data_IF_306500246988
#
_entry.id   IF_306500246988
#
_cell.length_a   1.000
_cell.length_b   1.000
_cell.length_c   1.000
_cell.angle_alpha   90.00
_cell.angle_beta   90.00
_cell.angle_gamma   90.00
#
_symmetry.space_group_name_H-M   'P 1'
#
loop_
_entity.id
_entity.type
_entity.pdbx_description
1 polymer ?
#
# COMPACT_ATOMS: atom_id res chain seq x y z
N UNK A 1 -4.08 17.27 -10.69
CA UNK A 1 -5.36 16.58 -10.88
C UNK A 1 -6.27 16.25 -9.58
N UNK A 2 -5.81 16.04 -8.38
CA UNK A 2 -6.37 16.07 -6.97
C UNK A 2 -6.95 17.49 -6.70
N UNK A 3 -6.14 18.41 -6.49
CA UNK A 3 -5.92 19.82 -6.28
C UNK A 3 -7.08 20.43 -6.96
N UNK A 4 -8.02 20.04 -8.22
CA UNK A 4 -9.01 20.72 -8.88
C UNK A 4 -10.22 19.82 -8.49
N UNK A 5 -10.56 18.97 -7.41
CA UNK A 5 -11.49 18.16 -7.33
C UNK A 5 -12.90 18.82 -6.31
N UNK A 6 -13.43 19.34 -6.23
CA UNK A 6 -14.32 19.62 -5.74
C UNK A 6 -15.31 19.00 -4.36
N UNK A 7 -15.22 17.58 -4.46
CA UNK A 7 -16.38 16.72 -3.77
C UNK A 7 -14.96 15.69 -3.53
N UNK A 8 -15.58 15.09 -1.72
CA UNK A 8 -14.88 13.48 -1.40
C UNK A 8 -15.34 12.67 -2.58
N UNK A 9 -16.39 12.36 -2.83
CA UNK A 9 -17.01 11.51 -4.19
C UNK A 9 -16.14 11.54 -5.31
N UNK A 10 -15.97 12.92 -5.61
CA UNK A 10 -14.87 12.64 -6.82
C UNK A 10 -13.46 11.92 -6.96
N UNK A 11 -13.32 12.59 -5.74
CA UNK A 11 -11.52 12.37 -5.22
C UNK A 11 -11.30 10.78 -4.81
N UNK A 12 -12.76 9.65 -4.42
CA UNK A 12 -12.85 8.34 -3.91
C UNK A 12 -12.75 8.27 -5.41
N UNK A 13 -14.02 8.47 -6.41
CA UNK A 13 -13.88 7.99 -7.68
C UNK A 13 -12.89 7.71 -8.60
N UNK A 14 -11.39 8.71 -8.41
CA UNK A 14 -10.39 9.27 -8.85
C UNK A 14 -9.46 8.10 -8.43
N UNK A 15 -9.25 8.26 -7.05
CA UNK A 15 -8.23 7.14 -6.19
C UNK A 15 -8.48 5.90 -6.33
N UNK A 16 -10.20 5.51 -6.50
CA UNK A 16 -10.27 3.90 -6.94
C UNK A 16 -10.22 3.73 -8.27
N UNK A 17 -9.92 4.44 -9.55
CA UNK A 17 -9.90 4.47 -10.51
C UNK A 17 -8.10 3.79 -10.54
N UNK A 18 -7.24 5.34 -10.20
CA UNK A 18 -5.97 4.89 -10.19
C UNK A 18 -5.57 3.78 -9.29
N UNK A 19 -6.11 3.09 -8.25
CA UNK A 19 -6.19 1.87 -7.33
C UNK A 19 -6.29 0.55 -8.65
N UNK A 20 -7.43 0.57 -9.39
CA UNK A 20 -7.58 -0.34 -10.67
C UNK A 20 -6.83 -0.60 -11.48
N UNK A 21 -5.68 0.75 -11.53
CA UNK A 21 -4.43 0.73 -12.76
C UNK A 21 -3.73 0.47 -12.01
N UNK A 22 -3.58 0.43 -10.74
CA UNK A 22 -2.22 0.06 -10.08
C UNK A 22 -2.45 -1.75 -10.03
N UNK A 23 -3.15 -1.88 -9.94
CA UNK A 23 -3.23 -3.54 -10.09
C UNK A 23 -3.46 -4.24 -11.61
N UNK A 24 -3.61 -3.64 -12.35
CA UNK A 24 -3.59 -4.33 -14.08
C UNK A 24 -1.97 -3.97 -14.36
N UNK A 25 -0.96 -3.25 -13.78
CA UNK A 25 -0.04 -3.21 -14.19
C UNK A 25 0.74 -3.65 -13.55
N UNK A 26 0.69 -4.07 -11.72
CA UNK A 26 1.72 -5.61 -11.36
C UNK A 26 1.20 -6.54 -11.87
N UNK A 27 0.23 -6.58 -12.73
CA UNK A 27 0.06 -8.50 -12.82
C UNK A 27 1.35 -8.08 -14.20
N UNK A 28 1.10 -7.42 -15.30
CA UNK A 28 2.01 -7.28 -16.46
C UNK A 28 3.35 -7.67 -16.12
N UNK A 29 3.59 -6.46 -15.10
CA UNK A 29 5.24 -6.93 -14.56
C UNK A 29 5.44 -8.13 -14.02
N UNK A 30 4.68 -8.67 -13.43
CA UNK A 30 5.09 -10.35 -13.14
C UNK A 30 4.92 -11.12 -14.28
N UNK A 31 4.59 -10.68 -15.06
CA UNK A 31 4.34 -11.99 -16.56
C UNK A 31 5.63 -11.41 -17.32
N UNK A 32 5.69 -10.18 -17.78
CA UNK A 32 6.93 -9.57 -18.55
C UNK A 32 8.27 -9.89 -17.92
N UNK A 33 8.45 -9.83 -15.93
CA UNK A 33 9.47 -9.50 -15.35
C UNK A 33 10.00 -8.06 -15.78
N UNK A 34 11.11 -7.98 -15.08
CA UNK A 34 11.65 -6.01 -14.29
C UNK A 34 12.54 -5.97 -15.35
N UNK A 35 12.12 -5.33 -16.39
CA UNK A 35 13.66 -4.66 -17.33
C UNK A 35 13.42 -3.23 -17.44
N UNK A 36 14.10 -2.82 -18.24
CA UNK A 36 14.62 -0.92 -18.49
C UNK A 36 12.84 -0.64 -19.14
N UNK A 37 12.86 -1.67 -20.46
CA UNK A 37 12.13 -1.80 -20.95
C UNK A 37 10.56 -1.64 -20.50
N UNK A 38 9.95 -2.38 -19.23
CA UNK A 38 9.35 -2.72 -18.61
C UNK A 38 9.06 -1.42 -17.80
N UNK A 39 9.89 -0.42 -17.20
CA UNK A 39 9.78 0.34 -16.35
C UNK A 39 9.24 1.61 -17.30
N UNK A 40 9.97 1.67 -18.63
CA UNK A 40 9.33 2.83 -19.50
C UNK A 40 8.47 2.30 -19.81
N UNK A 41 7.90 1.29 -20.43
CA UNK A 41 6.34 0.85 -20.82
C UNK A 41 5.35 1.16 -19.45
N UNK A 42 6.02 1.22 -18.46
CA UNK A 42 4.95 1.44 -17.40
C UNK A 42 4.63 3.11 -16.91
N UNK A 43 5.73 3.74 -17.35
CA UNK A 43 5.42 5.33 -17.59
C UNK A 43 5.18 5.66 -18.84
N UNK A 44 4.58 4.81 -19.54
CA UNK A 44 3.65 5.08 -20.95
C UNK A 44 2.11 5.61 -20.16
N UNK A 45 1.51 6.34 -20.41
CA UNK A 45 0.31 6.64 -20.23
C UNK A 45 -0.86 5.80 -20.84
N UNK A 46 -0.46 5.40 -22.28
CA UNK A 46 -1.62 4.43 -23.16
C UNK A 46 -1.42 3.36 -22.75
N UNK A 47 0.10 2.38 -22.10
CA UNK A 47 0.05 1.38 -21.67
C UNK A 47 -0.44 1.64 -20.42
N UNK A 48 -0.51 1.93 -19.14
CA UNK A 48 -1.19 2.08 -18.17
C UNK A 48 -3.14 1.86 -18.33
N UNK A 49 -3.15 2.49 -19.13
CA UNK A 49 -4.89 1.61 -19.47
C UNK A 49 -5.59 0.67 -19.44
N UNK A 50 -4.66 -0.44 -19.16
CA UNK A 50 -5.21 -1.84 -19.63
C UNK A 50 -5.24 -2.99 -18.61
N UNK A 51 -5.18 -3.09 -17.38
CA UNK A 51 -4.80 -3.95 -16.72
C UNK A 51 -5.23 -3.93 -15.30
N UNK A 52 -5.41 -5.19 -14.99
CA UNK A 52 -6.08 -5.58 -13.22
C UNK A 52 -5.95 -7.26 -12.50
N UNK A 53 -5.54 -7.03 -11.52
CA UNK A 53 -6.37 -7.82 -10.36
C UNK A 53 -5.44 -8.57 -9.40
N UNK A 54 -5.70 -8.92 -8.25
CA UNK A 54 -5.96 -10.14 -7.33
C UNK A 54 -4.80 -10.28 -6.06
N UNK A 55 -4.54 -10.15 -4.69
CA UNK A 55 -4.45 -10.85 -4.32
C UNK A 55 -4.04 -10.73 -2.53
N UNK A 56 -4.25 -11.77 -1.79
CA UNK A 56 -4.29 -11.82 0.19
C UNK A 56 -2.55 -11.93 0.50
N UNK A 57 -2.05 -11.52 1.59
CA UNK A 57 -1.28 -12.04 2.32
C UNK A 57 -0.75 -11.77 4.02
N UNK A 58 -1.05 -12.15 4.86
CA UNK A 58 -2.06 -11.64 6.05
C UNK A 58 -0.33 -11.52 7.29
N UNK A 59 0.79 -11.75 7.15
CA UNK A 59 2.22 -11.32 7.94
C UNK A 59 2.98 -10.50 7.33
N UNK A 60 2.81 -9.61 7.17
CA UNK A 60 3.46 -8.65 6.93
C UNK A 60 3.57 -7.39 7.69
N UNK A 61 4.58 -6.61 8.36
CA UNK A 61 4.74 -6.00 9.51
C UNK A 61 5.73 -4.25 8.84
N UNK A 62 5.83 -3.27 9.36
CA UNK A 62 6.11 -2.69 8.79
C UNK A 62 6.25 -1.87 10.23
N UNK A 63 7.91 -0.69 10.24
CA UNK A 63 8.60 0.33 10.74
C UNK A 63 8.65 1.08 10.02
N UNK A 64 8.27 2.65 10.52
CA UNK A 64 8.65 3.86 10.54
C UNK A 64 9.59 4.52 11.28
N UNK A 65 10.65 5.18 11.26
CA UNK A 65 11.64 6.04 12.17
C UNK A 65 11.69 7.43 11.37
N UNK A 66 11.73 8.21 12.22
CA UNK A 66 12.50 9.50 12.06
C UNK A 66 13.62 9.79 13.35
N UNK A 67 14.54 10.29 13.01
CA UNK A 67 15.70 11.25 14.26
C UNK A 67 15.63 12.96 13.87
N UNK A 68 15.98 13.13 14.83
CA UNK A 68 16.12 15.01 15.48
C UNK A 68 17.05 15.70 14.67
N UNK A 69 18.02 15.16 13.98
CA UNK A 69 18.58 15.65 12.91
C UNK A 69 18.32 14.94 11.30
N UNK A 70 16.88 15.12 11.20
CA UNK A 70 15.99 14.49 9.72
C UNK A 70 16.48 13.35 9.15
N UNK A 71 17.19 12.42 9.82
CA UNK A 71 16.98 11.03 9.01
C UNK A 71 15.88 10.49 8.74
N UNK A 72 15.27 9.92 8.11
CA UNK A 72 14.17 8.94 7.90
C UNK A 72 14.21 7.06 7.76
N UNK A 73 13.70 6.29 7.90
CA UNK A 73 14.12 5.12 7.32
C UNK A 73 12.10 4.52 7.70
N UNK A 74 12.53 3.82 5.98
CA UNK A 74 10.86 2.70 6.49
C UNK A 74 11.50 1.41 6.20
N UNK A 75 10.37 0.59 6.82
CA UNK A 75 11.25 -1.02 6.61
C UNK A 75 9.87 -1.76 6.95
N UNK A 76 9.88 -2.69 6.00
CA UNK A 76 8.51 -3.57 5.42
C UNK A 76 9.23 -4.81 5.65
N UNK A 77 8.60 -5.82 6.09
CA UNK A 77 9.25 -7.05 6.61
C UNK A 77 8.20 -8.07 6.24
N UNK A 78 8.11 -8.94 5.44
CA UNK A 78 7.00 -10.32 5.41
C UNK A 78 7.88 -11.92 5.69
N UNK A 79 7.06 -12.48 6.91
CA UNK A 79 7.25 -13.88 6.79
C UNK A 79 6.11 -14.77 5.51
N UNK A 80 5.43 -13.93 4.67
CA UNK A 80 4.38 -14.24 3.91
C UNK A 80 3.13 -15.44 4.65
N UNK A 81 3.00 -16.20 4.85
CA UNK A 81 2.16 -17.22 5.55
C UNK A 81 2.92 -17.81 6.44
N UNK A 82 4.38 -17.77 6.77
CA UNK A 82 5.67 -18.80 7.23
C UNK A 82 5.95 -19.83 6.67
N UNK A 83 7.07 -20.25 6.61
CA UNK A 83 7.84 -21.63 6.17
C UNK A 83 7.48 -22.66 7.42
N UNK A 84 7.20 -22.46 8.20
CA UNK A 84 7.30 -23.43 9.76
C UNK A 84 8.25 -24.16 9.90
N UNK A 85 9.64 -23.23 9.19
CA UNK A 85 10.77 -23.52 9.17
C UNK A 85 11.57 -22.50 10.43
N UNK A 86 12.18 -22.48 11.91
CA UNK A 86 13.14 -21.70 12.22
C UNK A 86 14.68 -22.51 12.33
N UNK A 87 15.34 -21.21 12.46
CA UNK A 87 16.87 -21.95 12.28
C UNK A 87 17.37 -22.14 13.55
N UNK A 88 17.74 -23.30 14.12
CA UNK A 88 17.93 -23.85 15.03
C UNK A 88 18.89 -22.83 15.92
N UNK A 89 18.52 -22.36 17.20
CA UNK A 89 19.14 -21.46 18.23
C UNK A 89 19.03 -20.33 17.90
N UNK A 90 18.18 -19.47 16.75
CA UNK A 90 17.97 -18.09 16.31
C UNK A 90 16.63 -17.59 16.70
N UNK A 91 15.25 -18.20 17.32
CA UNK A 91 14.20 -17.87 16.76
C UNK A 91 14.12 -17.57 15.69
N UNK A 92 14.58 -17.29 14.53
CA UNK A 92 14.51 -16.39 13.07
C UNK A 92 13.56 -18.01 12.61
N UNK A 93 12.41 -17.57 12.21
CA UNK A 93 11.66 -18.20 11.15
C UNK A 93 11.47 -17.67 9.79
N UNK A 94 11.89 -18.48 8.73
CA UNK A 94 12.32 -18.65 7.51
C UNK A 94 10.49 -17.38 6.99
N UNK A 95 10.67 -17.11 5.46
CA UNK A 95 9.33 -16.73 4.91
C UNK A 95 8.95 -17.75 4.48
N UNK A 96 7.87 -17.53 3.45
CA UNK A 96 7.32 -18.54 2.55
C UNK A 96 6.72 -17.95 1.04
N UNK A 97 7.73 -16.15 1.09
CA UNK A 97 7.28 -16.06 0.06
C UNK A 97 6.87 -16.66 -1.37
N UNK A 98 8.17 -17.22 -1.79
CA UNK A 98 8.16 -18.04 -3.20
C UNK A 98 6.91 -19.20 -3.00
N UNK A 99 6.18 -19.56 -1.98
CA UNK A 99 5.17 -19.85 -1.92
C UNK A 99 3.47 -19.15 -1.57
N UNK A 100 3.42 -18.20 -1.81
CA UNK A 100 2.52 -17.21 -1.73
C UNK A 100 1.91 -16.90 -3.14
N UNK A 101 0.52 -17.91 -3.56
CA UNK A 101 -0.02 -17.76 -4.78
C UNK A 101 -0.06 -16.04 -5.28
N UNK A 102 -0.01 -15.19 -4.49
CA UNK A 102 0.35 -13.87 -4.99
C UNK A 102 1.35 -13.14 -5.53
N UNK A 103 2.58 -13.47 -5.11
CA UNK A 103 3.74 -13.43 -5.68
C UNK A 103 3.93 -14.25 -6.96
N UNK A 104 3.20 -15.52 -7.37
CA UNK A 104 3.53 -16.52 -8.44
C UNK A 104 2.41 -16.48 -9.44
N UNK A 105 2.03 -15.62 -9.81
CA UNK A 105 0.45 -15.40 -10.80
C UNK A 105 0.50 -16.49 -11.71
N UNK A 106 1.66 -16.70 -11.96
CA UNK A 106 1.90 -17.90 -13.43
C UNK A 106 2.36 -19.14 -13.24
N UNK A 107 1.65 -19.27 -11.55
CA UNK A 107 1.99 -20.69 -10.77
C UNK A 107 3.21 -21.09 -9.95
N UNK A 108 3.24 -21.62 -9.55
CA UNK A 108 4.50 -22.19 -8.32
C UNK A 108 5.45 -22.49 -9.41
N UNK A 109 6.77 -22.38 -8.98
CA UNK A 109 8.21 -23.37 -10.14
C UNK A 109 8.39 -22.45 -10.96
N UNK A 110 7.44 -21.35 -11.38
CA UNK A 110 7.84 -21.04 -12.47
C UNK A 110 8.98 -19.84 -12.51
N UNK A 111 9.71 -19.08 -12.11
CA UNK A 111 10.79 -18.67 -12.42
C UNK A 111 12.13 -19.11 -12.34
N UNK A 112 12.65 -18.82 -13.08
CA UNK A 112 14.47 -19.28 -13.46
C UNK A 112 15.14 -19.08 -12.01
N UNK A 113 16.27 -19.80 -11.70
CA UNK A 113 16.77 -19.46 -10.35
C UNK A 113 17.83 -17.96 -11.23
N UNK A 114 17.81 -17.72 -10.18
CA UNK A 114 18.25 -16.18 -9.46
C UNK A 114 17.05 -14.71 -10.05
N UNK A 115 15.96 -15.81 -10.59
CA UNK A 115 14.85 -14.62 -10.84
C UNK A 115 14.46 -13.73 -10.04
N UNK A 116 13.68 -12.67 -10.23
CA UNK A 116 12.80 -11.13 -9.10
C UNK A 116 11.48 -11.98 -8.95
N UNK A 117 10.72 -11.92 -8.19
CA UNK A 117 9.27 -12.18 -7.93
C UNK A 117 9.32 -10.39 -7.87
N UNK A 118 7.81 -9.64 -8.23
CA UNK A 118 6.87 -9.31 -7.99
C UNK A 118 6.82 -8.44 -6.25
N UNK A 119 6.87 -7.77 -5.27
CA UNK A 119 6.00 -7.64 -3.97
C UNK A 119 5.83 -6.87 -3.97
N UNK A 120 4.46 -6.19 -3.01
CA UNK A 120 3.89 -5.40 -2.87
C UNK A 120 3.98 -4.60 -1.88
N UNK A 121 4.67 -5.16 -1.16
CA UNK A 121 6.36 -4.37 -0.44
C UNK A 121 6.77 -2.67 -0.52
N UNK A 122 5.86 -1.82 -0.17
CA UNK A 122 6.16 -0.93 -0.46
C UNK A 122 6.28 0.01 0.45
N UNK A 123 8.07 0.00 1.20
CA UNK A 123 7.94 1.67 2.26
C UNK A 123 8.77 2.37 1.63
N UNK A 124 8.03 3.85 2.30
CA UNK A 124 8.27 5.01 1.39
C UNK A 124 9.10 5.98 2.36
N UNK A 125 10.09 6.21 1.97
CA UNK A 125 10.56 8.17 2.75
C UNK A 125 10.94 8.64 1.74
N UNK A 126 10.21 10.31 1.80
CA UNK A 126 10.61 11.49 1.11
C UNK A 126 10.47 12.88 1.86
N UNK A 127 10.46 13.80 1.19
CA UNK A 127 10.53 15.07 1.95
C UNK A 127 9.36 15.90 0.85
N UNK A 128 8.66 16.92 1.85
CA UNK A 128 7.53 17.52 1.16
C UNK A 128 8.19 18.91 1.02
N UNK A 129 7.85 19.83 -0.20
CA UNK A 129 8.25 20.80 -0.51
C UNK A 129 8.27 22.06 0.72
N UNK A 130 7.91 21.44 1.83
CA UNK A 130 7.82 22.53 2.86
C UNK A 130 9.60 21.79 3.92
N UNK A 131 10.19 21.03 3.31
CA UNK A 131 11.15 20.43 4.29
C UNK A 131 11.05 19.53 5.17
N UNK A 132 9.54 19.16 5.56
CA UNK A 132 9.24 17.77 6.00
C UNK A 132 9.59 16.35 5.74
N UNK A 133 10.74 16.03 6.58
CA UNK A 133 10.90 14.53 6.42
C UNK A 133 10.20 13.85 6.95
N UNK A 134 9.44 12.55 6.26
CA UNK A 134 8.98 11.31 6.23
C UNK A 134 9.14 10.10 5.72
N UNK A 135 8.77 9.22 6.67
CA UNK A 135 8.76 7.60 6.77
C UNK A 135 7.38 6.98 6.72
N UNK A 136 6.96 6.15 5.86
CA UNK A 136 5.75 6.14 6.01
C UNK A 136 5.61 4.18 5.13
N UNK A 137 4.59 3.45 5.91
CA UNK A 137 4.28 2.10 4.90
C UNK A 137 3.55 1.35 5.64
N UNK A 138 2.75 0.23 4.82
CA UNK A 138 1.52 -0.32 5.85
C UNK A 138 2.08 -1.94 5.55
N UNK A 139 1.75 -3.13 6.23
CA UNK A 139 1.22 -4.35 6.04
C UNK A 139 -0.21 -4.26 5.43
N UNK A 140 -0.36 -5.50 4.83
CA UNK A 140 -1.56 -5.74 4.51
C UNK A 140 -1.71 -6.44 2.54
N UNK A 141 -0.52 -7.15 2.32
CA UNK A 141 -0.76 -7.82 1.00
C UNK A 141 -1.49 -7.07 0.03
N UNK A 142 -1.78 -6.99 -0.73
CA UNK A 142 -2.10 -6.40 -1.85
C UNK A 142 -2.86 -4.83 -1.67
N UNK A 143 -3.13 -4.70 -0.26
CA UNK A 143 -3.82 -3.01 0.18
C UNK A 143 -2.29 -2.50 0.82
N UNK A 144 -1.04 -3.22 1.39
CA UNK A 144 -0.13 -2.14 1.23
C UNK A 144 -0.17 -1.05 0.16
N UNK A 145 0.03 -1.42 -1.02
CA UNK A 145 0.34 -0.14 -2.00
C UNK A 145 -1.17 0.31 -1.87
N UNK A 146 -2.49 0.39 -2.02
CA UNK A 146 -3.74 1.46 -1.69
C UNK A 146 -3.77 2.11 -0.59
N UNK A 147 -3.25 1.35 0.45
CA UNK A 147 -3.44 1.91 2.12
C UNK A 147 -1.82 3.27 2.04
N UNK A 148 -1.17 2.53 1.71
CA UNK A 148 -0.09 4.07 1.48
C UNK A 148 0.15 4.95 0.32
N UNK A 149 -1.00 4.80 -0.99
CA UNK A 149 -1.50 5.27 -1.75
C UNK A 149 -2.60 6.45 -1.36
N UNK A 150 -3.32 6.03 -0.46
CA UNK A 150 -4.54 7.20 0.12
C UNK A 150 -3.62 8.04 1.32
N UNK A 151 -2.80 7.22 2.17
CA UNK A 151 -2.22 8.18 3.49
C UNK A 151 -0.96 8.90 2.45
N UNK A 152 -0.32 8.83 1.64
CA UNK A 152 0.20 9.87 0.87
C UNK A 152 -0.69 10.90 0.64
N UNK A 153 -1.54 10.39 -0.18
CA UNK A 153 -2.39 11.80 -0.70
C UNK A 153 -2.71 12.65 0.03
N UNK A 154 -3.58 11.93 1.31
CA UNK A 154 -3.81 12.26 2.39
C UNK A 154 -2.43 13.14 3.20
N UNK A 155 -1.89 13.02 3.43
CA UNK A 155 -0.64 13.80 3.90
C UNK A 155 -0.02 14.34 3.43
N UNK A 156 0.46 14.27 2.29
CA UNK A 156 1.44 15.23 1.34
C UNK A 156 0.85 16.00 0.52
N UNK A 157 -0.82 16.47 0.02
CA UNK A 157 -1.40 16.31 -1.15
C UNK A 157 -2.62 17.55 -0.44
N UNK A 158 -3.33 16.78 0.53
CA UNK A 158 -4.18 17.16 1.36
C UNK A 158 -4.17 18.06 2.64
N UNK A 159 -2.62 17.93 2.82
CA UNK A 159 -2.26 18.67 4.05
C UNK A 159 -2.62 18.00 5.54
N UNK A 160 -3.30 16.93 5.43
CA UNK A 160 -3.79 16.01 6.71
C UNK A 160 -2.52 15.87 7.67
N UNK A 161 -2.81 15.98 9.42
CA UNK A 161 -1.39 15.41 9.82
C UNK A 161 -1.76 14.00 10.09
N UNK A 162 -0.44 13.59 10.50
CA UNK A 162 -0.02 12.24 10.63
C UNK A 162 -0.87 11.04 11.10
N UNK A 163 -1.81 11.93 12.00
CA UNK A 163 -2.62 11.00 12.98
C UNK A 163 -4.20 10.89 12.27
N UNK A 164 -4.55 11.73 11.34
CA UNK A 164 -5.92 12.18 10.16
C UNK A 164 -5.48 11.09 9.21
N UNK A 165 -3.88 11.24 8.47
CA UNK A 165 -4.48 10.57 7.26
C UNK A 165 -3.80 9.08 7.70
N UNK A 166 -3.17 8.64 8.73
CA UNK A 166 -3.59 7.13 9.27
C UNK A 166 -5.01 6.85 9.56
N UNK A 167 -5.90 7.57 10.03
CA UNK A 167 -7.31 7.16 10.49
C UNK A 167 -8.17 7.47 9.33
N UNK A 168 -7.86 8.45 8.71
CA UNK A 168 -8.74 8.46 7.51
C UNK A 168 -9.55 7.43 7.10
N UNK A 169 -11.04 7.20 6.58
CA UNK A 169 -11.34 5.87 6.22
C UNK A 169 -10.95 5.49 4.67
N UNK A 170 -10.80 4.02 4.53
CA UNK A 170 -10.08 3.54 3.35
C UNK A 170 -10.79 2.88 2.85
N UNK A 171 -10.65 2.61 1.55
CA UNK A 171 -11.44 2.17 0.30
C UNK A 171 -10.28 1.11 -0.62
N UNK A 172 -10.86 -0.56 -1.14
CA UNK A 172 -9.75 -1.15 -1.84
C UNK A 172 -10.37 -1.03 -3.00
N UNK A 173 -9.72 -1.51 -4.16
CA UNK A 173 -10.51 -1.94 -5.42
C UNK A 173 -10.02 -3.43 -5.91
N UNK A 174 -10.95 -4.13 -5.64
CA UNK A 174 -10.61 -5.55 -5.81
C UNK A 174 -10.98 -6.37 -6.79
N UNK A 175 -11.01 -7.35 -8.35
CA UNK A 175 -11.56 -8.16 -8.85
C UNK A 175 -11.89 -9.05 -8.40
N UNK A 176 -12.99 -9.07 -8.01
CA UNK A 176 -13.74 -10.49 -7.58
C UNK A 176 -14.32 -11.17 -8.57
N UNK A 177 -13.78 -11.94 -8.92
CA UNK A 177 -14.68 -13.26 -10.46
C UNK A 177 -15.37 -12.28 -11.32
N UNK A 178 -14.50 -11.70 -11.98
CA UNK A 178 -14.14 -11.02 -12.72
C UNK A 178 -14.69 -9.24 -13.05
N UNK A 179 -15.58 -9.12 -11.50
CA UNK A 179 -16.13 -7.98 -11.16
C UNK A 179 -15.58 -7.17 -10.26
N UNK A 180 -15.29 -5.93 -11.15
CA UNK A 180 -14.31 -4.79 -10.22
C UNK A 180 -15.31 -4.52 -9.34
N UNK A 181 -14.67 -4.56 -7.69
CA UNK A 181 -15.69 -4.37 -6.43
C UNK A 181 -14.70 -3.53 -5.83
N UNK A 182 -15.75 -2.21 -4.97
CA UNK A 182 -14.57 -0.98 -4.31
C UNK A 182 -15.16 -1.82 -3.13
N UNK A 183 -14.56 -1.90 -2.29
CA UNK A 183 -14.52 -2.39 -0.56
C UNK A 183 -14.13 -1.05 0.12
N UNK A 184 -14.65 -1.17 0.63
CA UNK A 184 -14.60 0.33 1.94
C UNK A 184 -15.36 0.69 3.02
N UNK A 185 -14.47 1.56 3.61
CA UNK A 185 -14.81 1.63 5.37
C UNK A 185 -15.91 2.39 5.62
N UNK A 186 -17.15 3.04 6.88
CA UNK A 186 -17.66 3.65 7.09
C UNK A 186 -16.97 4.82 6.54
N UNK A 187 -17.79 5.97 6.16
CA UNK A 187 -17.56 7.52 5.91
C UNK A 187 -16.51 7.49 5.04
N UNK A 188 -16.26 6.70 3.74
CA UNK A 188 -16.07 6.93 2.55
C UNK A 188 -17.06 7.18 1.53
N UNK A 189 -17.18 8.26 1.23
CA UNK A 189 -18.18 8.76 -0.31
C UNK A 189 -18.25 7.97 -1.49
N UNK A 190 -18.84 6.99 -1.36
CA UNK A 190 -18.67 6.18 -2.64
C UNK A 190 -20.30 6.47 -3.55
N UNK A 191 -21.06 7.90 -3.76
CA UNK A 191 -21.85 8.24 -4.29
C UNK A 191 -21.65 7.94 -6.37
N UNK A 192 -20.63 8.81 -6.22
CA UNK A 192 -20.09 8.23 -7.92
C UNK A 192 -19.44 7.25 -8.25
N UNK A 193 -18.40 6.79 -7.58
CA UNK A 193 -18.41 5.23 -7.75
C UNK A 193 -19.01 3.86 -7.43
N UNK A 194 -19.86 4.18 -6.94
CA UNK A 194 -21.12 2.75 -7.24
C UNK A 194 -21.86 3.31 -8.89
N UNK A 195 -21.71 3.96 -9.84
CA UNK A 195 -21.71 3.72 -10.94
C UNK A 195 -21.12 2.99 -11.65
N UNK A 196 -19.56 2.63 -11.00
CA UNK A 196 -18.49 2.04 -11.96
C UNK A 196 -18.08 0.79 -11.75
N UNK A 197 -18.75 0.69 -9.85
CA UNK A 197 -17.62 -0.46 -9.03
C UNK A 197 -19.02 -1.17 -8.57
N UNK A 198 -18.66 -2.54 -8.19
CA UNK A 198 -19.34 -3.37 -7.32
C UNK A 198 -19.52 -2.63 -5.59
N UNK A 199 -20.19 -2.28 -5.06
CA UNK A 199 -19.81 -1.65 -3.77
C UNK A 199 -19.60 -2.73 -2.54
N UNK A 200 -18.87 -2.88 -1.77
CA UNK A 200 -18.85 -3.99 -0.65
C UNK A 200 -18.51 -3.27 0.85
N UNK A 201 -19.48 -2.94 1.74
CA UNK A 201 -19.03 -1.82 2.98
C UNK A 201 -18.60 -2.90 3.79
N UNK A 202 -18.05 -2.14 4.60
CA UNK A 202 -17.20 -2.74 5.90
C UNK A 202 -18.10 -2.55 6.91
N UNK A 203 -18.32 -3.20 7.87
CA UNK A 203 -19.25 -2.47 9.31
C UNK A 203 -18.48 -1.49 10.03
N UNK A 204 -17.12 -1.77 10.22
CA UNK A 204 -16.31 -0.83 10.72
C UNK A 204 -15.32 -0.60 10.25
N UNK A 205 -13.70 0.44 10.35
CA UNK A 205 -12.44 0.27 10.18
C UNK A 205 -11.96 -1.27 10.73
N UNK A 206 -10.91 -1.96 9.50
CA UNK A 206 -11.34 -3.09 9.65
C UNK A 206 -9.49 -3.57 9.01
N UNK A 207 -8.76 -3.91 9.90
CA UNK A 207 -7.30 -4.83 9.83
C UNK A 207 -7.11 -5.15 8.03
N UNK A 208 -8.43 -5.67 6.99
CA UNK A 208 -7.99 -5.82 6.00
C UNK A 208 -8.24 -4.66 4.77
N UNK A 209 -7.99 -3.60 5.28
CA UNK A 209 -7.45 -2.39 4.79
C UNK A 209 -6.15 -1.71 4.86
N UNK A 210 -5.05 -2.37 5.35
CA UNK A 210 -4.27 -2.72 5.75
C UNK A 210 -3.87 -2.00 7.09
N UNK A 211 -2.41 -1.47 7.56
CA UNK A 211 -2.55 -0.42 8.42
C UNK A 211 -1.32 0.74 8.21
N UNK A 212 -1.38 1.79 7.85
CA UNK A 212 -0.42 2.76 7.67
C UNK A 212 0.23 3.25 8.83
N UNK A 213 1.64 3.47 9.11
CA UNK A 213 2.72 4.05 10.09
C UNK A 213 3.25 4.88 9.69
N UNK A 214 3.49 6.28 10.09
CA UNK A 214 3.75 7.36 9.54
C UNK A 214 5.16 7.49 10.72
N UNK A 215 5.98 7.97 10.20
CA UNK A 215 6.96 8.74 11.50
C UNK A 215 7.64 9.75 10.77
N UNK A 216 8.20 11.10 11.05
CA UNK A 216 8.60 11.78 10.43
C UNK A 216 9.11 13.09 11.27
N UNK A 217 10.01 14.16 10.87
CA UNK A 217 10.33 15.35 11.61
C UNK A 217 9.65 16.49 10.45
N UNK A 218 8.82 17.03 11.31
CA UNK A 218 8.43 18.58 10.20
C UNK A 218 9.15 19.79 9.90
N UNK A 219 9.22 20.64 9.48
CA UNK A 219 10.21 22.21 8.77
C UNK A 219 10.12 22.62 10.32
N UNK A 220 9.84 22.90 11.15
CA UNK A 220 10.35 22.89 12.43
C UNK A 220 11.18 22.58 13.79
N UNK A 221 11.84 21.17 13.13
CA UNK A 221 12.24 20.16 14.13
C UNK A 221 11.08 19.53 14.85
N UNK A 222 9.99 19.14 14.93
CA UNK A 222 9.57 18.63 15.78
C UNK A 222 9.29 17.18 15.27
N UNK A 223 9.33 16.31 16.03
CA UNK A 223 9.37 14.81 15.89
C UNK A 223 7.79 14.47 15.42
N UNK A 224 7.26 13.78 14.92
CA UNK A 224 6.02 12.80 15.15
C UNK A 224 5.74 11.68 14.50
N UNK A 225 4.70 10.94 15.77
CA UNK A 225 4.36 9.28 14.64
C UNK A 225 3.00 9.06 14.42
N UNK A 226 2.63 8.01 13.59
CA UNK A 226 1.46 7.84 14.05
C UNK A 226 1.10 6.45 13.40
N UNK A 227 0.38 5.66 14.52
CA UNK A 227 0.13 4.11 14.04
C UNK A 227 -1.21 3.66 14.04
N UNK A 228 -1.29 2.97 13.17
CA UNK A 228 -2.59 2.40 12.60
C UNK A 228 -3.47 1.28 13.51
N UNK A 229 -4.58 2.03 13.85
CA UNK A 229 -5.20 1.13 14.97
C UNK A 229 -5.53 -0.44 14.52
N UNK A 230 -5.94 -0.38 13.06
CA UNK A 230 -6.34 -1.50 12.11
C UNK A 230 -5.80 -2.56 12.47
N UNK A 231 -4.55 -2.82 12.91
CA UNK A 231 -3.45 -4.04 13.48
C UNK A 231 -2.81 -3.55 14.73
N UNK A 232 -3.25 -2.82 15.34
CA UNK A 232 -2.51 -2.32 16.83
C UNK A 232 -1.23 -1.98 16.72
N UNK A 233 -0.98 -1.27 15.85
CA UNK A 233 0.05 -0.17 16.03
C UNK A 233 0.12 0.81 16.93
N UNK A 234 1.95 0.63 17.42
CA UNK A 234 1.89 1.58 18.47
C UNK A 234 3.17 2.71 17.97
N UNK A 235 2.96 3.96 18.67
CA UNK A 235 3.91 4.79 18.21
C UNK A 235 4.42 5.38 19.43
N UNK A 236 5.66 5.62 19.09
CA UNK A 236 6.67 6.29 20.43
C UNK A 236 7.34 8.16 19.88
N UNK A 237 7.43 8.87 20.48
CA UNK A 237 8.25 10.47 20.42
C UNK A 237 8.41 10.73 21.60
N UNK A 238 9.85 10.86 21.46
CA UNK A 238 10.90 11.54 22.60
C UNK A 238 10.42 12.93 22.65
#
# INVERSE_FOLDING_TARGET
ALGNLASEAEKVLLKSKIQRMMFSLRRDLSETGISEESVNKILNREWLAKYLDKVFSPRTNHLSFATEDGAVAAITMSNGYGSGITVPGTGITFNNSLGEPELNPQGFFRMPPGGRFVSNMCPVTGWTNSGTAVAMGSPGASRITTSLFQGWINFAMEGMDARSATMAPRFHVENIDDVFTLQHEPGVDTSLAQNIFKLRAFPAPDMYFGALNIAGRDHRGALFASADTRRHGSEFVN
#
